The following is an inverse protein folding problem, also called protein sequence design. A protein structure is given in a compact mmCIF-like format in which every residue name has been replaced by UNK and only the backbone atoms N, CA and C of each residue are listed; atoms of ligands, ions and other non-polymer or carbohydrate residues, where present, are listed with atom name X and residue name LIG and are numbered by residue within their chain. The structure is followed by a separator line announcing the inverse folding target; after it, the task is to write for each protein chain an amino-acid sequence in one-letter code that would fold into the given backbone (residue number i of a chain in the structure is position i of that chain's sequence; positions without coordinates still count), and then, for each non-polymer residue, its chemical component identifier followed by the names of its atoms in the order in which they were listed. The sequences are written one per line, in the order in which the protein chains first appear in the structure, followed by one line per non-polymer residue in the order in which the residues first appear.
data_IF_404801441865
#
_entry.id   IF_404801441865
#
_cell.length_a   1.000
_cell.length_b   1.000
_cell.length_c   1.000
_cell.angle_alpha   90.00
_cell.angle_beta   90.00
_cell.angle_gamma   90.00
#
_symmetry.space_group_name_H-M   'P 1'
#
loop_
_entity.id
_entity.type
_entity.pdbx_description
1 polymer ?
#
# COMPACT_ATOMS: atom_id res chain seq x y z
N UNK A 1 -17.90 -7.37 0.77
CA UNK A 1 -16.95 -6.42 -0.63
C UNK A 1 -15.42 -6.67 0.00
N UNK A 2 -14.56 -6.84 -0.98
CA UNK A 2 -13.24 -6.93 -0.30
C UNK A 2 -12.91 -5.13 0.11
N UNK A 3 -12.90 -4.96 1.68
CA UNK A 3 -12.96 -3.80 2.54
C UNK A 3 -11.19 -3.23 2.56
N UNK A 4 -10.68 -4.02 2.44
CA UNK A 4 -8.72 -3.55 2.35
C UNK A 4 -8.18 -3.71 1.11
N UNK A 5 -7.67 -2.68 1.38
CA UNK A 5 -6.34 -2.85 0.39
C UNK A 5 -4.86 -2.76 0.65
N UNK A 6 -4.58 -3.38 0.27
CA UNK A 6 -2.45 -3.29 0.77
C UNK A 6 -1.76 -3.22 -0.22
N UNK A 7 -0.73 -2.54 -0.03
CA UNK A 7 0.64 -2.03 -1.48
C UNK A 7 1.90 -2.39 -0.41
N UNK A 8 2.21 -3.20 -1.05
CA UNK A 8 4.05 -3.28 -0.65
C UNK A 8 4.25 -2.06 -1.37
N UNK A 9 5.64 -1.52 -0.44
CA UNK A 9 6.52 -0.22 -1.03
C UNK A 9 7.94 -0.58 -1.06
N UNK A 10 8.39 0.41 -1.35
CA UNK A 10 10.11 0.32 -0.85
C UNK A 10 10.46 1.66 -1.03
N UNK A 11 11.60 1.98 -0.55
CA UNK A 11 12.32 3.20 -0.76
C UNK A 11 12.60 3.40 -1.88
N UNK A 12 12.65 4.28 -2.63
CA UNK A 12 12.77 5.22 -3.47
C UNK A 12 14.70 5.13 -3.37
N UNK A 13 15.13 5.00 -4.50
CA UNK A 13 16.85 4.60 -4.93
C UNK A 13 16.84 6.58 -5.75
N UNK A 14 17.78 6.74 -5.86
CA UNK A 14 17.99 8.29 -6.80
C UNK A 14 18.18 7.90 -8.32
N UNK A 15 17.50 7.29 -9.05
CA UNK A 15 16.88 6.62 -10.10
C UNK A 15 15.50 6.87 -9.74
N UNK A 16 14.88 7.17 -8.90
CA UNK A 16 13.19 7.13 -8.59
C UNK A 16 13.16 8.51 -8.58
N UNK A 17 11.64 8.93 -9.75
CA UNK A 17 11.68 10.35 -10.29
C UNK A 17 10.88 11.20 -8.97
N UNK A 18 9.69 10.35 -8.77
CA UNK A 18 8.58 10.78 -7.92
C UNK A 18 8.16 9.81 -6.87
N UNK A 19 7.73 10.14 -5.63
CA UNK A 19 7.11 9.49 -4.64
C UNK A 19 5.88 9.00 -4.51
N UNK A 20 5.20 7.96 -4.29
CA UNK A 20 4.40 7.74 -4.20
C UNK A 20 4.08 7.83 -2.69
N UNK A 21 4.19 7.70 -1.76
CA UNK A 21 4.56 8.30 0.06
C UNK A 21 5.33 8.47 0.67
N UNK A 22 5.80 8.91 1.54
CA UNK A 22 6.42 9.17 2.61
C UNK A 22 6.01 8.66 4.03
N UNK A 23 7.27 8.19 4.36
CA UNK A 23 6.98 7.52 5.35
C UNK A 23 8.39 7.32 6.58
N UNK A 24 7.49 8.50 7.48
CA UNK A 24 9.18 8.53 8.11
C UNK A 24 10.03 9.27 7.73
N UNK A 25 9.95 10.55 6.67
CA UNK A 25 10.56 11.61 6.05
C UNK A 25 11.48 10.58 4.49
N UNK A 26 11.08 9.10 4.32
CA UNK A 26 11.63 8.40 3.31
C UNK A 26 10.28 8.45 2.32
N UNK A 27 10.79 8.94 0.84
CA UNK A 27 10.58 8.68 -0.13
C UNK A 27 10.29 7.38 -0.72
N UNK A 28 8.93 7.01 -0.93
CA UNK A 28 8.75 5.14 -1.27
C UNK A 28 7.84 5.25 -2.28
N UNK A 29 8.04 4.40 -3.06
CA UNK A 29 7.45 3.77 -4.06
C UNK A 29 6.35 2.53 -3.83
N UNK A 30 5.10 2.54 -4.50
CA UNK A 30 4.54 1.48 -4.43
C UNK A 30 5.32 -0.15 -5.15
N UNK A 31 5.19 -0.81 -4.84
CA UNK A 31 5.74 -1.86 -5.53
C UNK A 31 4.24 -3.21 -5.84
N UNK A 32 3.44 -3.37 -5.31
CA UNK A 32 2.50 -4.15 -5.91
C UNK A 32 1.37 -4.16 -4.97
N UNK A 33 -0.01 -4.05 -5.16
CA UNK A 33 -1.07 -3.51 -4.84
C UNK A 33 -2.27 -4.77 -4.52
N UNK A 34 -2.86 -4.99 -3.77
CA UNK A 34 -3.72 -6.02 -3.71
C UNK A 34 -5.25 -5.56 -2.77
N UNK A 35 -6.24 -6.33 -2.99
CA UNK A 35 -7.53 -5.73 -2.20
C UNK A 35 -8.09 -7.61 -1.98
N UNK A 36 -8.01 -7.56 -0.15
CA UNK A 36 -8.45 -8.43 0.17
C UNK A 36 -9.68 -8.22 0.88
N UNK A 37 -10.32 -8.97 1.25
CA UNK A 37 -11.39 -9.32 1.92
C UNK A 37 -11.02 -9.26 3.74
N UNK A 38 -11.92 -9.03 4.82
CA UNK A 38 -11.84 -8.63 6.19
C UNK A 38 -11.67 -10.00 6.86
N UNK A 39 -10.90 -9.94 7.64
CA UNK A 39 -10.75 -11.07 9.09
C UNK A 39 -8.70 -11.18 9.02
N UNK A 40 -8.80 -11.74 10.10
CA UNK A 40 -7.38 -11.80 10.17
C UNK A 40 -6.43 -12.79 9.44
N UNK A 41 -7.32 -13.65 8.73
CA UNK A 41 -6.69 -14.60 8.07
C UNK A 41 -6.67 -14.12 6.55
N UNK A 42 -7.19 -13.24 6.56
CA UNK A 42 -7.44 -12.55 4.69
C UNK A 42 -5.95 -11.49 4.93
N UNK A 43 -6.13 -11.04 6.08
CA UNK A 43 -4.66 -10.36 6.31
C UNK A 43 -3.43 -10.61 6.44
N UNK A 44 -3.38 -11.78 7.39
CA UNK A 44 -1.61 -12.41 6.74
C UNK A 44 -1.65 -13.13 5.49
N UNK A 45 -2.44 -13.49 4.85
CA UNK A 45 -2.59 -14.18 3.73
C UNK A 45 -1.96 -13.43 2.71
N UNK A 46 -2.61 -12.14 2.87
CA UNK A 46 -2.36 -10.65 1.51
C UNK A 46 -1.04 -10.52 2.30
N UNK A 47 -0.08 -10.27 3.53
CA UNK A 47 1.05 -10.02 4.03
C UNK A 47 1.90 -10.82 3.62
N UNK A 48 1.63 -11.96 3.85
CA UNK A 48 2.91 -13.17 2.85
C UNK A 48 2.72 -13.17 1.55
N UNK A 49 1.85 -12.92 0.62
CA UNK A 49 1.92 -13.04 -0.46
C UNK A 49 3.04 -11.77 -0.64
N UNK A 50 2.58 -10.36 -0.54
CA UNK A 50 3.21 -9.27 -0.61
C UNK A 50 4.72 -9.63 -0.30
N UNK A 51 5.03 -9.87 0.91
CA UNK A 51 6.35 -10.21 1.18
C UNK A 51 7.05 -11.47 0.54
N UNK A 52 6.56 -12.19 -0.33
CA UNK A 52 7.11 -12.35 -1.49
C UNK A 52 8.13 -11.99 -2.86
N UNK A 53 7.50 -10.52 -2.50
CA UNK A 53 8.32 -9.45 -3.22
C UNK A 53 9.67 -9.49 -2.97
N UNK A 54 11.09 -9.34 -3.14
CA UNK A 54 12.38 -9.13 -2.57
C UNK A 54 12.64 -7.68 -2.57
N UNK A 55 11.53 -6.57 -3.14
CA UNK A 55 11.78 -5.42 -2.89
C UNK A 55 11.26 -4.88 -2.21
N UNK A 56 10.18 -5.66 -1.64
CA UNK A 56 9.30 -4.87 -0.45
C UNK A 56 10.26 -4.75 0.59
N UNK A 57 9.64 -3.58 0.93
CA UNK A 57 10.14 -2.77 2.26
C UNK A 57 9.63 -3.38 3.56
N UNK A 58 8.04 -2.87 3.56
CA UNK A 58 6.96 -3.15 4.47
C UNK A 58 5.03 -3.00 3.51
N UNK A 59 4.84 -2.91 4.05
CA UNK A 59 2.96 -3.20 3.72
C UNK A 59 2.17 -1.90 4.50
N UNK A 60 1.95 -1.30 3.40
CA UNK A 60 0.54 -0.42 4.06
C UNK A 60 -0.45 -0.89 3.63
N UNK A 61 -1.49 -1.06 4.70
CA UNK A 61 -2.76 -1.15 5.04
C UNK A 61 -3.92 -0.33 5.18
N UNK A 62 -4.79 -0.31 3.85
CA UNK A 62 -5.77 0.53 4.08
C UNK A 62 -7.38 -0.33 4.24
N UNK A 63 -8.32 0.43 5.00
CA UNK A 63 -9.30 0.26 4.59
C UNK A 63 -9.87 0.68 3.22
N UNK A 64 -10.81 0.75 2.26
CA UNK A 64 -11.20 0.53 1.03
C UNK A 64 -11.74 1.94 1.16
N UNK A 65 -12.63 1.88 1.97
CA UNK A 65 -13.85 3.25 2.03
C UNK A 65 -12.49 4.42 2.78
N UNK A 66 -11.41 4.07 3.36
CA UNK A 66 -10.33 5.42 3.97
C UNK A 66 -9.90 5.93 3.10
N UNK A 67 -9.35 5.00 2.22
CA UNK A 67 -8.88 5.52 0.48
C UNK A 67 -9.75 6.08 -0.30
N UNK A 68 -10.99 5.24 0.01
CA UNK A 68 -11.69 5.77 -1.28
C UNK A 68 -12.28 7.64 -0.52
N UNK A 69 -12.22 8.08 0.65
CA UNK A 69 -12.28 8.84 1.27
C UNK A 69 -11.08 10.33 1.30
N UNK A 70 -9.88 9.59 1.45
CA UNK A 70 -8.62 9.95 0.77
C UNK A 70 -8.20 10.78 -0.36
N UNK A 71 -8.93 9.75 -1.50
CA UNK A 71 -8.61 10.28 -3.00
C UNK A 71 -9.56 11.40 -3.22
N UNK A 72 -10.89 11.05 -2.62
CA UNK A 72 -12.11 12.59 -2.92
C UNK A 72 -11.50 13.63 -2.10
N UNK A 73 -10.70 13.40 -0.94
CA UNK A 73 -10.40 14.94 -0.34
C UNK A 73 -9.34 15.93 -1.64
N UNK A 74 -8.10 14.34 -1.76
CA UNK A 74 -7.54 14.64 -2.77
C UNK A 74 -7.64 15.22 -4.33
N UNK A 75 -8.41 14.79 -5.03
CA UNK A 75 -9.05 15.24 -5.95
C UNK A 75 -10.03 16.37 -6.19
N UNK A 76 -10.45 16.44 -5.21
CA UNK A 76 -11.94 17.42 -5.02
C UNK A 76 -13.13 17.70 -5.21
N UNK A 77 -13.62 16.52 -5.19
CA UNK A 77 -15.05 16.18 -5.19
C UNK A 77 -15.93 16.51 -3.66
#
# INVERSE_FOLDING_TARGET
MKNIVMASYQINTENDIEADLIVNTEACSFVELIAIEDGIQSINDGMNKLYKNPEAKDILVLHGESLHRLINVIVGD
#
